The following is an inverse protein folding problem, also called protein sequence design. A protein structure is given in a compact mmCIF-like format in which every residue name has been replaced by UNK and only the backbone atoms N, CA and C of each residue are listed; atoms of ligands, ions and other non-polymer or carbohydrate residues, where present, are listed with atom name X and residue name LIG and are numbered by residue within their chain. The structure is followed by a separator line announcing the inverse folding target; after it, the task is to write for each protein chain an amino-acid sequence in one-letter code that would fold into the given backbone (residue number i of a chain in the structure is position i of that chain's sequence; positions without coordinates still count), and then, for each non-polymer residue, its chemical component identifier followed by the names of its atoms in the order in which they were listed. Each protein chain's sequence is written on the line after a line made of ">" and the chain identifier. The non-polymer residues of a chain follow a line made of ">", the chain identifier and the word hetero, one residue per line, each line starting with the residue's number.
data_IF_239637491860
#
_entry.id   IF_239637491860
#
_cell.length_a   1.000
_cell.length_b   1.000
_cell.length_c   1.000
_cell.angle_alpha   90.00
_cell.angle_beta   90.00
_cell.angle_gamma   90.00
#
_symmetry.space_group_name_H-M   'P 1'
#
loop_
_entity.id
_entity.type
_entity.pdbx_description
1 polymer ?
#
# COMPACT_ATOMS: atom_id res chain seq x y z
N UNK A 1 15.43 24.77 -20.75
CA UNK A 1 15.16 24.07 -19.65
C UNK A 1 14.54 23.03 -19.11
N UNK A 2 13.50 22.62 -19.22
CA UNK A 2 12.23 22.14 -18.85
C UNK A 2 12.61 21.56 -17.56
N UNK A 3 13.47 21.63 -16.40
CA UNK A 3 13.97 21.60 -15.28
C UNK A 3 12.26 21.37 -14.44
N UNK A 4 11.10 22.21 -14.74
CA UNK A 4 10.01 22.33 -13.85
C UNK A 4 8.88 21.24 -14.63
N UNK A 5 8.60 20.65 -15.52
CA UNK A 5 7.73 19.63 -16.13
C UNK A 5 8.23 18.28 -14.81
N UNK A 6 7.03 17.92 -14.50
CA UNK A 6 6.99 17.04 -13.30
C UNK A 6 6.90 15.61 -13.71
N UNK A 7 8.01 14.81 -13.20
CA UNK A 7 8.18 13.32 -14.17
C UNK A 7 6.70 12.94 -13.81
N UNK A 8 6.58 11.66 -15.14
CA UNK A 8 5.24 11.03 -15.34
C UNK A 8 5.46 9.82 -15.57
N UNK A 9 4.41 9.12 -14.94
CA UNK A 9 4.94 7.62 -15.30
C UNK A 9 3.54 6.61 -16.28
N UNK A 10 4.10 5.91 -17.23
CA UNK A 10 2.82 4.86 -17.75
C UNK A 10 2.59 4.06 -16.76
N UNK A 11 1.38 3.25 -16.96
CA UNK A 11 1.23 1.80 -16.63
C UNK A 11 2.02 0.78 -16.57
N UNK A 12 2.67 0.69 -17.77
CA UNK A 12 3.46 0.23 -17.64
C UNK A 12 4.90 0.11 -17.35
N UNK A 13 5.26 1.66 -17.40
CA UNK A 13 6.70 1.79 -16.51
C UNK A 13 6.38 1.21 -14.77
N UNK A 14 5.39 1.64 -13.99
CA UNK A 14 5.12 1.16 -12.66
C UNK A 14 4.54 -0.03 -12.77
N UNK A 15 4.06 -1.77 -13.49
CA UNK A 15 3.93 -2.29 -13.58
C UNK A 15 5.15 -2.98 -13.82
N UNK A 16 6.38 -2.77 -14.28
CA UNK A 16 7.99 -2.92 -14.65
C UNK A 16 8.41 -2.68 -13.19
N UNK A 17 8.46 -1.51 -12.61
CA UNK A 17 9.21 -1.01 -11.68
C UNK A 17 9.00 -1.83 -10.10
N UNK A 18 7.66 -2.04 -10.07
CA UNK A 18 7.20 -2.90 -8.97
C UNK A 18 6.79 -4.31 -9.04
N UNK A 19 6.81 -4.45 -10.33
CA UNK A 19 7.00 -6.48 -10.47
C UNK A 19 5.22 -6.57 -10.16
N UNK A 20 4.43 -6.28 -10.52
CA UNK A 20 3.59 -5.84 -10.52
C UNK A 20 2.54 -5.90 -12.11
N UNK A 21 1.24 -6.71 -11.74
CA UNK A 21 0.12 -6.66 -12.81
C UNK A 21 0.04 -5.25 -13.73
N UNK A 22 -0.73 -4.80 -14.94
CA UNK A 22 -1.30 -3.64 -14.64
C UNK A 22 -2.51 -3.47 -14.55
N UNK A 23 -2.67 -5.20 -14.41
CA UNK A 23 -4.41 -5.24 -13.94
C UNK A 23 -4.10 -5.15 -12.57
N UNK A 24 -3.51 -5.21 -11.47
CA UNK A 24 -3.60 -4.94 -10.38
C UNK A 24 -3.19 -3.23 -9.85
N UNK A 25 -2.41 -2.52 -11.02
CA UNK A 25 -2.76 -1.28 -10.70
C UNK A 25 -4.14 -0.66 -11.26
N UNK A 26 -4.65 -1.29 -12.11
CA UNK A 26 -6.11 -0.79 -12.69
C UNK A 26 -7.47 -1.13 -11.67
N UNK A 27 -6.82 -2.10 -10.60
CA UNK A 27 -7.47 -2.59 -9.36
C UNK A 27 -7.57 -1.40 -8.24
N UNK A 28 -6.46 -0.72 -7.97
CA UNK A 28 -6.10 -0.02 -7.34
C UNK A 28 -6.89 1.57 -7.90
N UNK A 29 -6.69 1.60 -9.13
CA UNK A 29 -7.84 2.64 -9.40
C UNK A 29 -9.18 2.44 -9.21
N UNK A 30 -9.44 1.65 -9.84
CA UNK A 30 -10.82 1.00 -9.68
C UNK A 30 -11.20 1.39 -7.77
N UNK A 31 -10.64 1.52 -6.65
CA UNK A 31 -10.90 1.46 -5.54
C UNK A 31 -10.17 2.95 -4.62
N UNK A 32 -9.98 3.98 -5.87
CA UNK A 32 -9.66 4.73 -5.64
C UNK A 32 -8.47 5.56 -4.79
N UNK A 33 -7.72 4.36 -4.40
CA UNK A 33 -6.69 4.69 -4.20
C UNK A 33 -5.39 5.24 -5.16
N UNK A 34 -5.47 5.64 -6.01
CA UNK A 34 -4.73 6.11 -6.93
C UNK A 34 -5.88 6.34 -8.17
N UNK A 35 -5.34 7.82 -8.60
CA UNK A 35 -6.61 8.53 -9.60
C UNK A 35 -5.08 9.21 -10.57
N UNK A 36 -4.88 8.36 -11.54
CA UNK A 36 -3.96 8.71 -12.55
C UNK A 36 -4.73 10.00 -13.52
N UNK A 37 -3.89 10.80 -14.23
CA UNK A 37 -4.59 11.51 -15.54
C UNK A 37 -4.85 11.04 -16.81
N UNK A 38 -5.98 11.61 -17.39
CA UNK A 38 -5.50 10.67 -18.78
C UNK A 38 -5.59 12.07 -19.81
N UNK A 39 -4.34 11.21 -20.54
CA UNK A 39 -4.20 12.06 -22.15
C UNK A 39 -4.44 11.16 -23.07
N UNK A 40 -5.96 11.73 -23.91
CA UNK A 40 -6.88 10.56 -24.72
C UNK A 40 -7.15 9.15 -23.76
N UNK A 41 -6.83 7.68 -24.24
CA UNK A 41 -6.93 7.06 -24.20
C UNK A 41 -6.14 6.44 -22.95
N UNK A 42 -4.79 7.27 -22.65
CA UNK A 42 -3.50 6.69 -22.12
C UNK A 42 -3.50 7.32 -20.57
N UNK A 43 -3.34 6.24 -19.15
CA UNK A 43 -3.17 6.97 -18.08
C UNK A 43 -1.89 7.26 -18.18
N UNK A 44 -1.95 8.47 -16.90
CA UNK A 44 -0.56 9.46 -16.82
C UNK A 44 -0.53 9.21 -15.26
N UNK A 45 0.43 8.88 -14.35
CA UNK A 45 0.35 8.66 -13.53
C UNK A 45 1.46 9.61 -12.96
N UNK A 46 1.20 10.73 -11.73
CA UNK A 46 2.22 11.72 -11.05
C UNK A 46 2.79 10.56 -10.23
N UNK A 47 4.03 11.70 -10.27
CA UNK A 47 5.08 11.24 -8.86
C UNK A 47 4.06 10.68 -7.39
N UNK A 48 3.38 11.07 -6.82
CA UNK A 48 2.20 11.49 -5.54
C UNK A 48 1.65 9.79 -6.33
N UNK A 49 0.97 9.95 -7.14
CA UNK A 49 0.36 8.57 -7.61
C UNK A 49 1.64 7.07 -7.72
N UNK A 50 2.75 7.32 -7.79
CA UNK A 50 3.91 6.42 -7.86
C UNK A 50 3.68 6.14 -6.42
N UNK A 51 4.26 7.41 -5.43
CA UNK A 51 4.74 6.87 -3.95
C UNK A 51 3.10 6.22 -3.38
N UNK A 52 1.70 6.68 -3.37
CA UNK A 52 0.68 6.16 -3.15
C UNK A 52 0.91 4.54 -3.85
N UNK A 53 1.04 4.30 -4.94
CA UNK A 53 1.37 2.50 -5.40
C UNK A 53 2.13 1.72 -4.37
N UNK A 54 3.29 3.01 -3.95
CA UNK A 54 4.50 2.28 -3.34
C UNK A 54 4.17 2.36 -1.29
N UNK A 55 2.97 2.68 -1.45
CA UNK A 55 2.56 2.56 0.02
C UNK A 55 1.42 1.18 0.01
N UNK A 56 0.78 1.42 -1.04
CA UNK A 56 -0.48 0.32 -1.43
C UNK A 56 0.38 -0.92 -0.69
N UNK A 57 1.55 -1.32 -2.21
CA UNK A 57 2.12 -2.29 -2.12
C UNK A 57 2.74 -2.90 -0.70
N UNK A 58 3.64 -2.11 -0.33
CA UNK A 58 4.06 -2.18 1.24
C UNK A 58 3.21 -2.70 2.37
N UNK A 59 1.72 -1.98 2.50
CA UNK A 59 0.94 -2.38 3.43
C UNK A 59 0.66 -3.65 3.29
N UNK A 60 0.48 -4.24 1.98
CA UNK A 60 -0.37 -5.18 1.90
C UNK A 60 1.03 -6.43 1.58
N UNK A 61 1.94 -5.96 1.65
CA UNK A 61 2.94 -7.23 1.84
C UNK A 61 2.97 -8.00 3.70
N UNK A 62 2.49 -5.99 4.46
CA UNK A 62 2.65 -6.52 6.09
C UNK A 62 1.12 -7.13 6.24
N UNK A 63 0.25 -7.04 5.63
CA UNK A 63 -0.85 -7.42 5.81
C UNK A 63 -2.31 -6.62 6.18
N UNK A 64 -1.91 -5.46 5.87
CA UNK A 64 -2.68 -4.49 6.10
C UNK A 64 -3.97 -4.49 5.52
N UNK A 65 -5.17 -4.26 5.44
CA UNK A 65 -6.32 -4.72 4.68
C UNK A 65 -6.68 -3.10 4.04
N UNK A 66 -7.21 -3.37 2.67
CA UNK A 66 -7.23 -1.99 1.65
C UNK A 66 -8.10 -1.06 3.00
N UNK A 67 -8.81 -1.19 3.65
CA UNK A 67 -9.06 -0.14 4.26
C UNK A 67 -8.14 0.82 5.20
N UNK A 68 -7.61 -0.43 5.77
CA UNK A 68 -6.22 0.58 6.98
C UNK A 68 -5.19 0.86 5.49
N UNK A 69 -4.97 0.75 4.53
CA UNK A 69 -4.34 1.33 3.39
C UNK A 69 -5.01 2.73 3.29
N UNK A 70 -6.24 2.65 3.04
CA UNK A 70 -7.03 3.59 2.78
C UNK A 70 -6.76 5.39 3.30
N UNK A 71 -6.73 4.65 4.39
CA UNK A 71 -6.55 5.72 6.04
C UNK A 71 -5.46 6.36 6.01
N UNK A 72 -4.54 5.05 5.41
CA UNK A 72 -2.47 5.80 5.24
C UNK A 72 -2.67 6.34 4.40
N UNK A 73 -3.46 6.36 2.87
CA UNK A 73 -3.22 7.41 1.79
C UNK A 73 -4.29 8.54 2.05
N UNK A 74 -4.98 8.52 2.40
CA UNK A 74 -6.14 9.85 3.19
C UNK A 74 -5.26 11.04 3.89
N UNK A 75 -4.41 9.93 5.35
CA UNK A 75 -3.53 10.56 5.97
C UNK A 75 -2.60 11.69 4.85
N UNK A 76 -1.82 11.11 3.91
CA UNK A 76 -0.79 11.33 3.28
C UNK A 76 -1.21 12.14 2.65
N UNK A 77 -2.74 12.46 1.92
CA UNK A 77 -2.95 13.20 1.22
C UNK A 77 -3.32 14.58 1.98
N UNK A 78 -3.75 15.20 3.16
CA UNK A 78 -4.01 15.75 4.35
C UNK A 78 -2.84 16.65 4.07
N UNK A 79 -3.79 18.12 3.97
CA UNK A 79 -2.86 19.51 3.93
C UNK A 79 -1.99 19.18 5.65
N UNK A 80 -2.32 18.69 6.47
CA UNK A 80 -1.63 19.18 7.68
C UNK A 80 -1.46 17.47 8.43
N UNK A 81 -0.82 16.72 7.04
CA UNK A 81 -1.17 15.01 7.41
C UNK A 81 0.43 14.62 8.00
N UNK A 82 1.38 14.90 7.67
CA UNK A 82 2.57 14.93 7.22
C UNK A 82 2.64 14.09 9.20
N UNK A 83 2.50 14.75 10.49
CA UNK A 83 2.42 14.31 11.94
C UNK A 83 1.29 13.34 12.12
N UNK A 84 0.24 13.94 11.66
CA UNK A 84 -0.81 12.86 12.55
C UNK A 84 -0.58 11.22 10.97
N UNK A 85 -0.21 11.33 9.91
CA UNK A 85 0.09 10.29 9.26
C UNK A 85 1.50 9.54 9.76
N UNK A 86 2.46 10.12 10.20
CA UNK A 86 3.35 9.53 11.07
C UNK A 86 2.67 8.32 12.32
N UNK A 87 1.73 9.58 13.02
CA UNK A 87 1.36 8.93 14.56
C UNK A 87 0.28 7.76 13.84
N UNK A 88 -0.22 7.77 12.72
CA UNK A 88 -1.50 6.86 12.32
C UNK A 88 -0.52 5.55 11.96
N UNK A 89 0.42 5.95 11.35
CA UNK A 89 1.65 4.78 10.58
C UNK A 89 1.73 3.94 12.31
N UNK A 90 2.40 4.71 12.66
CA UNK A 90 3.33 3.86 14.12
C UNK A 90 1.95 2.91 14.71
N UNK A 91 0.43 3.04 14.74
CA UNK A 91 -0.41 2.77 15.45
C UNK A 91 -0.62 1.51 14.96
N UNK A 92 -0.97 1.46 13.60
CA UNK A 92 -1.38 0.63 12.42
C UNK A 92 -0.27 -0.72 12.64
N UNK A 93 1.02 -0.05 12.49
CA UNK A 93 2.13 -0.78 12.94
C UNK A 93 2.48 -1.58 13.97
N UNK A 94 2.08 -0.83 15.49
CA UNK A 94 1.96 -1.70 16.26
C UNK A 94 1.10 -2.55 16.54
N UNK A 95 -0.45 -2.23 16.12
CA UNK A 95 -1.47 -3.18 16.19
C UNK A 95 -0.93 -4.19 15.26
N UNK A 96 -0.58 -4.24 13.91
CA UNK A 96 -0.47 -5.56 13.33
C UNK A 96 0.67 -6.30 13.82
N UNK A 97 2.01 -5.83 14.19
CA UNK A 97 2.67 -6.45 15.17
C UNK A 97 2.26 -7.25 16.19
N UNK A 98 1.42 -6.74 17.03
CA UNK A 98 0.78 -7.20 18.20
C UNK A 98 -0.31 -8.67 17.72
N UNK A 99 -0.64 -8.38 16.37
CA UNK A 99 -1.33 -9.64 15.90
C UNK A 99 -0.68 -10.47 15.50
N UNK A 100 0.38 -10.19 14.48
CA UNK A 100 1.14 -11.27 14.34
C UNK A 100 1.55 -11.99 15.29
N UNK A 101 2.18 -11.57 16.36
CA UNK A 101 2.93 -12.01 17.78
C UNK A 101 1.81 -13.33 18.05
N UNK A 102 0.40 -12.64 18.23
CA UNK A 102 -0.87 -13.65 18.89
C UNK A 102 -0.70 -14.60 17.77
N UNK A 103 -0.78 -14.71 16.36
CA UNK A 103 -0.71 -15.55 15.58
C UNK A 103 0.59 -16.57 16.02
N UNK A 104 1.37 -16.09 16.04
CA UNK A 104 2.57 -16.72 16.21
C UNK A 104 2.63 -17.65 17.39
N UNK A 105 2.12 -17.14 18.56
CA UNK A 105 1.74 -18.11 19.89
C UNK A 105 0.27 -18.80 19.50
N UNK A 106 -0.46 -18.47 18.85
CA UNK A 106 -1.34 -19.44 18.51
C UNK A 106 -1.32 -21.41 17.90
N UNK A 107 0.06 -20.22 16.83
CA UNK A 107 0.37 -21.47 15.82
C UNK A 107 1.73 -22.59 16.36
N UNK A 108 2.10 -21.99 17.91
CA UNK A 108 3.29 -22.94 18.12
C UNK A 108 1.98 -23.54 19.44
N UNK A 109 1.23 -23.06 19.84
CA UNK A 109 0.26 -23.99 21.08
C UNK A 109 -0.15 -25.38 19.69
N UNK A 110 -0.84 -24.68 18.32
CA UNK A 110 -1.32 -25.94 17.43
C UNK A 110 -0.52 -27.14 17.62
N UNK A 111 0.82 -26.28 17.03
CA UNK A 111 1.43 -27.58 16.83
C UNK A 111 2.12 -28.62 18.03
N UNK A 112 1.97 -27.64 19.50
CA UNK A 112 2.24 -28.81 20.43
C UNK A 112 0.94 -29.72 20.89
N UNK A 113 -0.02 -28.87 20.42
CA UNK A 113 -1.81 -30.15 20.01
C UNK A 113 -1.40 -31.34 19.72
N UNK A 114 -0.99 -30.80 18.19
CA UNK A 114 -0.95 -31.87 17.12
C UNK A 114 0.08 -32.73 17.56
N UNK A 115 1.43 -32.30 18.23
CA UNK A 115 2.38 -33.52 18.47
C UNK A 115 1.64 -34.40 19.35
N UNK A 116 0.48 -33.77 20.57
CA UNK A 116 0.34 -34.52 21.62
C UNK A 116 -0.82 -35.79 20.61
N UNK A 117 -1.20 -35.85 19.47
CA UNK A 117 -2.08 -36.54 19.03
C UNK A 117 -1.44 -37.56 18.41
N UNK A 118 -0.72 -37.15 17.71
CA UNK A 118 0.29 -38.48 17.47
C UNK A 118 0.67 -39.88 18.66
#
# INVERSE_FOLDING_TARGET
>A
MNTLSPKTYSITELSKEFDITTRSIRHYEQEKLITPQRAGSQRIYTKGDRVRLQLILRGKRIGFSLAEIREIITMYDSPCGEQKQTELLVSKIAQRRSALSQQQKDIDTMLVELSQLE
#
